data_IF_100543340657
#
_entry.id   IF_100543340657
#
_cell.length_a   1.000
_cell.length_b   1.000
_cell.length_c   1.000
_cell.angle_alpha   90.00
_cell.angle_beta   90.00
_cell.angle_gamma   90.00
#
_symmetry.space_group_name_H-M   'P 1'
#
loop_
_entity.id
_entity.type
_entity.pdbx_description
1 polymer ?
#
# COMPACT_ATOMS: atom_id res chain seq x y z
N UNK A 1 -0.77 1.35 15.68
CA UNK A 1 -1.10 1.52 14.97
C UNK A 1 -1.35 0.87 13.70
N UNK A 2 -2.13 0.83 12.79
CA UNK A 2 -2.61 0.16 11.72
C UNK A 2 -2.48 1.24 10.38
N UNK A 3 -1.75 0.51 9.57
CA UNK A 3 -1.55 0.55 8.36
C UNK A 3 -2.31 0.06 7.41
N UNK A 4 -2.60 0.85 6.17
CA UNK A 4 -3.21 0.24 4.74
C UNK A 4 -2.23 0.39 3.72
N UNK A 5 -2.13 -0.51 2.94
CA UNK A 5 -1.11 -0.31 2.04
C UNK A 5 -1.56 -0.81 0.60
N UNK A 6 -1.76 0.26 -0.27
CA UNK A 6 -2.46 0.47 -1.53
C UNK A 6 -1.87 0.14 -2.76
N UNK A 7 -2.22 -0.51 -3.77
CA UNK A 7 -0.75 -0.80 -5.08
C UNK A 7 -2.04 -0.52 -5.78
N UNK A 8 -1.84 0.58 -6.64
CA UNK A 8 -2.92 0.93 -7.75
C UNK A 8 -2.48 0.65 -9.24
N UNK A 9 -3.38 -0.48 -9.85
CA UNK A 9 -3.47 -0.73 -11.04
C UNK A 9 -4.78 -0.05 -11.83
N UNK A 10 -4.48 -0.08 -13.16
CA UNK A 10 -5.59 0.92 -13.70
C UNK A 10 -6.74 -0.26 -13.85
N UNK A 11 -6.85 -1.06 -13.69
CA UNK A 11 -8.02 -2.63 -13.37
C UNK A 11 -8.66 -2.83 -12.07
N UNK A 12 -7.52 -2.90 -11.25
CA UNK A 12 -7.32 -3.74 -9.93
C UNK A 12 -6.24 -3.03 -8.57
N UNK A 13 -6.87 -2.16 -7.74
CA UNK A 13 -6.37 -2.12 -6.38
C UNK A 13 -5.99 -2.94 -5.79
N UNK A 14 -4.82 -3.66 -5.20
CA UNK A 14 -4.08 -4.20 -4.23
C UNK A 14 -4.62 -3.54 -2.76
N UNK A 15 -5.28 -4.57 -2.19
CA UNK A 15 -4.94 -3.86 -0.48
C UNK A 15 -4.26 -4.98 0.74
N UNK A 16 -3.61 -4.14 1.23
CA UNK A 16 -2.97 -4.98 2.45
C UNK A 16 -3.41 -4.28 3.98
N UNK A 17 -3.57 -4.64 4.74
CA UNK A 17 -3.39 -4.45 5.99
C UNK A 17 -2.39 -5.04 6.80
N UNK A 18 -2.26 -3.63 7.62
CA UNK A 18 -1.35 -3.91 9.02
C UNK A 18 -2.01 -4.72 10.44
N UNK A 19 -1.14 -5.69 11.06
CA UNK A 19 -1.86 -5.75 12.87
C UNK A 19 -1.72 -4.40 13.41
N UNK A 20 -2.24 -4.31 14.15
CA UNK A 20 -2.47 -2.89 15.20
C UNK A 20 -1.74 -2.16 15.74
N UNK A 21 -0.28 -3.46 15.81
CA UNK A 21 1.05 -2.68 16.20
C UNK A 21 1.45 -2.07 14.69
N UNK A 22 1.21 -2.01 13.90
CA UNK A 22 2.23 -1.38 12.71
C UNK A 22 3.13 -2.49 12.53
N UNK A 23 3.58 -3.55 12.44
CA UNK A 23 4.43 -4.76 12.44
C UNK A 23 4.86 -5.45 11.28
N UNK A 24 3.78 -6.13 10.96
CA UNK A 24 3.49 -6.88 9.70
C UNK A 24 2.23 -6.59 8.83
N UNK A 25 2.36 -6.87 7.45
CA UNK A 25 1.24 -6.74 6.73
C UNK A 25 0.56 -7.78 6.27
N UNK A 26 -0.39 -7.96 5.99
CA UNK A 26 -1.11 -9.39 5.75
C UNK A 26 -2.08 -8.73 4.01
N UNK A 27 -2.41 -9.72 3.40
CA UNK A 27 -2.74 -9.15 1.87
C UNK A 27 -4.37 -9.05 2.60
N UNK A 28 -5.04 -7.89 1.92
CA UNK A 28 -6.40 -7.81 2.52
C UNK A 28 -7.17 -8.34 1.31
N UNK A 29 -7.66 -7.67 0.50
CA UNK A 29 -8.58 -7.66 -0.70
C UNK A 29 -8.09 -7.24 -2.25
N UNK A 30 -8.81 -7.67 -2.98
CA UNK A 30 -8.33 -7.09 -4.46
C UNK A 30 -9.72 -6.20 -4.89
N UNK A 31 -9.94 -4.86 -5.40
CA UNK A 31 -11.33 -4.09 -5.80
C UNK A 31 -10.75 -4.08 -7.02
N UNK A 32 -11.92 -4.48 -7.57
CA UNK A 32 -12.09 -4.47 -9.46
C UNK A 32 -12.24 -2.45 -9.34
N UNK A 33 -11.38 -1.89 -10.16
CA UNK A 33 -11.62 0.14 -10.54
C UNK A 33 -12.70 0.16 -11.84
N UNK A 34 -13.48 0.58 -11.15
CA UNK A 34 -14.73 0.94 -12.10
C UNK A 34 -14.45 2.99 -12.42
N UNK A 35 -13.80 3.31 -11.30
CA UNK A 35 -14.00 4.52 -11.40
C UNK A 35 -13.03 4.74 -10.11
N UNK A 36 -12.17 6.02 -10.06
CA UNK A 36 -11.66 6.66 -9.21
C UNK A 36 -12.44 6.33 -7.64
N UNK A 37 -13.49 7.71 -8.03
CA UNK A 37 -14.42 7.86 -7.22
C UNK A 37 -15.03 6.67 -6.25
N UNK A 38 -15.67 5.98 -7.12
CA UNK A 38 -15.96 4.11 -6.62
C UNK A 38 -14.90 3.80 -5.44
N UNK A 39 -13.50 3.62 -6.12
CA UNK A 39 -12.09 2.78 -5.39
C UNK A 39 -11.88 3.58 -4.19
N UNK A 40 -11.68 5.03 -4.22
CA UNK A 40 -11.72 6.01 -3.14
C UNK A 40 -12.70 5.47 -1.70
N UNK A 41 -13.86 5.57 -2.36
CA UNK A 41 -15.04 5.84 -1.26
C UNK A 41 -14.64 4.43 -0.57
N UNK A 42 -14.73 3.01 -1.46
CA UNK A 42 -14.42 1.74 -1.01
C UNK A 42 -13.68 1.55 -0.16
N UNK A 43 -12.00 2.37 -0.20
CA UNK A 43 -10.84 2.31 0.66
C UNK A 43 -11.39 2.89 1.81
N UNK A 44 -11.61 4.55 1.47
CA UNK A 44 -12.50 4.82 2.88
C UNK A 44 -12.98 4.16 3.80
N UNK A 45 -14.18 3.81 3.65
CA UNK A 45 -14.74 2.99 4.22
C UNK A 45 -14.37 1.89 4.54
N UNK A 46 -13.45 1.21 4.31
CA UNK A 46 -12.51 -0.19 4.52
C UNK A 46 -11.56 0.59 6.01
N UNK A 47 -10.83 2.40 5.31
CA UNK A 47 -10.34 2.91 6.36
C UNK A 47 -10.57 2.93 7.69
N UNK A 48 -11.92 3.30 7.57
CA UNK A 48 -12.59 3.61 9.39
C UNK A 48 -12.91 2.31 9.36
N UNK A 49 -13.71 1.36 8.85
CA UNK A 49 -13.95 0.15 9.50
C UNK A 49 -12.84 -0.75 10.47
N UNK A 50 -11.42 -0.53 9.87
CA UNK A 50 -10.43 -1.33 10.12
C UNK A 50 -9.81 0.35 11.15
N UNK A 51 -10.19 1.28 11.49
CA UNK A 51 -9.35 2.15 12.47
C UNK A 51 -8.13 2.08 11.94
N UNK A 52 -8.14 2.65 10.76
CA UNK A 52 -6.68 3.08 10.12
C UNK A 52 -5.99 4.12 10.50
N UNK A 53 -4.96 4.17 10.72
CA UNK A 53 -4.16 5.63 10.86
C UNK A 53 -3.21 5.90 10.13
N UNK A 54 -2.84 5.53 9.20
CA UNK A 54 -1.48 5.46 7.98
C UNK A 54 -2.37 4.70 6.46
N UNK A 55 -1.94 5.70 5.93
CA UNK A 55 -2.30 5.00 4.34
C UNK A 55 -0.84 5.11 3.64
N UNK A 56 -0.33 3.64 2.89
CA UNK A 56 0.69 3.96 2.11
C UNK A 56 0.55 2.97 0.87
N UNK A 57 0.87 4.04 -0.20
CA UNK A 57 0.60 4.04 -1.64
C UNK A 57 1.65 4.19 -2.24
N UNK A 58 1.75 2.67 -3.28
CA UNK A 58 2.88 2.47 -3.73
C UNK A 58 2.86 3.37 -5.15
N UNK A 59 3.69 3.65 -5.71
CA UNK A 59 3.89 4.53 -7.06
C UNK A 59 4.93 3.70 -7.79
N UNK A 60 4.76 3.76 -9.72
CA UNK A 60 5.26 3.35 -10.61
C UNK A 60 6.57 3.82 -10.40
N UNK A 61 7.81 3.24 -10.50
CA UNK A 61 9.35 3.46 -10.87
C UNK A 61 9.28 4.69 -11.63
N UNK A 62 10.17 5.87 -11.08
CA UNK A 62 9.96 7.02 -11.96
C UNK A 62 11.65 6.78 -12.60
N UNK A 63 12.00 7.08 -13.75
CA UNK A 63 13.45 7.08 -14.07
C UNK A 63 14.13 9.18 -14.25
N UNK A 64 15.21 9.17 -13.44
CA UNK A 64 15.87 10.19 -13.24
C UNK A 64 15.82 10.94 -14.81
N UNK A 65 15.46 11.86 -14.73
CA UNK A 65 15.54 12.78 -16.18
C UNK A 65 14.70 12.47 -17.44
N UNK A 66 13.35 11.27 -17.33
CA UNK A 66 12.35 10.97 -18.37
C UNK A 66 11.18 11.96 -17.61
N UNK A 67 10.35 12.02 -18.69
CA UNK A 67 9.15 12.69 -18.34
C UNK A 67 8.35 11.71 -17.29
N UNK A 68 7.30 11.73 -16.52
CA UNK A 68 6.64 11.77 -16.00
C UNK A 68 6.15 10.60 -16.98
N UNK A 69 5.35 9.07 -16.41
CA UNK A 69 4.60 8.28 -17.84
C UNK A 69 3.05 8.40 -16.82
N UNK A 70 2.17 8.37 -17.83
CA UNK A 70 0.59 8.28 -17.62
C UNK A 70 0.54 7.53 -16.32
N UNK A 71 0.56 6.40 -16.15
CA UNK A 71 0.84 5.59 -15.14
C UNK A 71 1.13 6.18 -13.95
N UNK A 72 2.63 6.97 -13.66
CA UNK A 72 2.93 7.94 -12.76
C UNK A 72 2.02 8.87 -12.34
N UNK A 73 1.50 9.42 -12.81
CA UNK A 73 0.40 10.87 -12.71
C UNK A 73 -0.75 9.95 -12.72
N UNK A 74 -1.49 9.21 -12.52
CA UNK A 74 -2.61 8.36 -12.82
C UNK A 74 -2.72 8.23 -11.00
N UNK A 75 -1.67 7.09 -10.51
CA UNK A 75 -1.59 6.73 -9.17
C UNK A 75 -1.20 7.79 -8.39
N UNK A 76 -0.52 9.00 -8.92
CA UNK A 76 -0.38 9.99 -7.87
C UNK A 76 -1.52 10.83 -7.64
N UNK A 77 -2.30 10.84 -8.38
CA UNK A 77 -3.64 11.64 -8.88
C UNK A 77 -4.84 10.55 -7.37
N UNK A 78 -4.64 9.29 -8.09
CA UNK A 78 -5.51 8.24 -7.03
C UNK A 78 -4.88 8.63 -5.83
N UNK A 79 -3.88 8.93 -5.65
CA UNK A 79 -3.62 9.27 -4.08
C UNK A 79 -4.22 10.54 -3.46
N UNK A 80 -3.76 11.16 -4.49
CA UNK A 80 -4.05 12.54 -4.00
C UNK A 80 -5.72 12.77 -3.36
N UNK A 81 -6.92 12.09 -4.02
CA UNK A 81 -7.67 11.43 -3.96
C UNK A 81 -8.59 11.02 -2.78
N UNK A 82 -7.66 9.56 -2.41
CA UNK A 82 -7.44 9.46 -1.26
C UNK A 82 -7.21 9.99 -0.05
N UNK A 83 -6.04 10.68 -0.06
CA UNK A 83 -5.73 11.53 1.01
C UNK A 83 -6.69 12.58 1.54
N UNK A 84 -7.51 13.05 0.57
CA UNK A 84 -7.97 13.91 0.86
C UNK A 84 -9.57 13.86 1.56
N UNK A 85 -10.04 12.23 0.55
CA UNK A 85 -11.35 11.01 1.18
C UNK A 85 -11.48 10.99 2.62
N UNK A 86 -10.12 10.93 3.02
CA UNK A 86 -9.83 10.21 4.12
C UNK A 86 -9.39 11.23 5.53
N UNK A 87 -8.60 11.88 5.31
CA UNK A 87 -7.60 12.86 5.93
C UNK A 87 -6.24 11.81 6.66
N UNK A 88 -6.18 10.59 6.38
CA UNK A 88 -5.29 10.20 6.83
C UNK A 88 -3.92 10.52 6.38
N UNK A 89 -2.58 10.74 7.03
CA UNK A 89 -1.39 10.86 6.82
C UNK A 89 -1.47 9.62 5.24
N UNK A 90 -0.58 10.20 4.38
CA UNK A 90 0.16 9.01 3.44
C UNK A 90 1.35 9.09 2.75
N UNK A 91 2.19 8.30 3.05
CA UNK A 91 3.46 7.82 2.34
C UNK A 91 3.41 7.24 1.18
N UNK A 92 4.08 7.71 0.59
CA UNK A 92 4.60 7.65 -0.98
C UNK A 92 5.87 6.27 -1.40
N UNK A 93 5.48 5.19 -1.57
CA UNK A 93 6.49 4.21 -1.49
C UNK A 93 6.97 4.00 -3.14
N UNK A 94 8.43 4.02 -3.61
CA UNK A 94 8.36 3.15 -5.36
C UNK A 94 8.40 1.98 -4.93
N UNK A 95 7.56 1.58 -6.09
CA UNK A 95 7.66 0.34 -6.16
C UNK A 95 8.96 -0.15 -6.48
N UNK A 96 9.81 0.19 -7.22
CA UNK A 96 11.40 -0.34 -7.57
C UNK A 96 11.74 -0.52 -6.12
N UNK A 97 11.12 -0.03 -4.63
CA UNK A 97 12.54 -0.19 -3.93
C UNK A 97 11.53 -1.37 -3.22
N UNK A 98 10.27 -2.04 -3.41
CA UNK A 98 9.86 -3.30 -3.15
C UNK A 98 11.21 -4.01 -2.72
N UNK A 99 11.70 -4.67 -1.86
CA UNK A 99 12.61 -4.97 -1.58
C UNK A 99 13.01 -6.96 -1.22
N UNK A 100 14.10 -7.49 -1.67
CA UNK A 100 13.80 -9.04 -1.12
C UNK A 100 13.70 -8.97 -0.04
N UNK A 101 14.45 -7.95 0.85
CA UNK A 101 14.15 -7.62 2.52
C UNK A 101 12.62 -8.14 3.08
N UNK A 102 11.63 -7.32 2.29
CA UNK A 102 10.23 -7.24 2.86
C UNK A 102 9.81 -8.40 2.84
N UNK A 103 9.85 -8.99 1.40
CA UNK A 103 9.39 -10.31 1.08
C UNK A 103 10.14 -11.35 2.25
N UNK A 104 11.33 -11.56 2.53
CA UNK A 104 11.92 -12.13 3.20
C UNK A 104 11.16 -12.46 4.88
N UNK A 105 11.48 -11.47 4.99
CA UNK A 105 10.49 -10.92 6.42
C UNK A 105 9.22 -11.74 6.51
N UNK A 106 8.00 -11.54 5.57
CA UNK A 106 7.00 -12.07 5.49
C UNK A 106 7.20 -13.10 5.06
N UNK A 107 8.05 -13.89 4.58
CA UNK A 107 8.17 -15.29 4.52
C UNK A 107 8.39 -16.11 5.84
N UNK A 108 9.62 -14.98 6.28
CA UNK A 108 10.18 -16.18 8.04
C UNK A 108 8.68 -15.62 8.83
N UNK A 109 7.92 -14.64 8.52
CA UNK A 109 6.09 -14.94 9.80
C UNK A 109 5.01 -15.37 9.57
N UNK A 110 5.67 -16.25 8.03
CA UNK A 110 4.57 -17.55 7.49
C UNK A 110 3.53 -16.67 6.85
N UNK A 111 3.98 -15.29 6.36
CA UNK A 111 2.71 -14.77 5.37
C UNK A 111 3.56 -14.30 3.80
N UNK A 112 3.91 -15.56 3.58
CA UNK A 112 4.65 -15.46 2.11
C UNK A 112 3.44 -15.27 0.76
N UNK A 113 3.42 -15.08 -0.17
CA UNK A 113 2.77 -15.52 -1.36
C UNK A 113 1.91 -16.54 -1.94
N UNK A 114 2.65 -17.28 -1.26
CA UNK A 114 2.00 -19.23 -1.18
C UNK A 114 0.65 -19.34 -1.11
N UNK A 115 0.43 -18.77 0.29
CA UNK A 115 -0.96 -18.96 0.78
C UNK A 115 -1.87 -17.33 0.25
N UNK A 116 -2.02 -16.77 -0.53
CA UNK A 116 -2.48 -15.87 -1.38
C UNK A 116 -2.66 -16.39 -2.69
N UNK A 117 -3.53 -17.01 -2.87
CA UNK A 117 -3.79 -17.85 -4.21
C UNK A 117 -4.67 -16.88 -5.07
N UNK A 118 -4.79 -16.37 -6.05
CA UNK A 118 -5.99 -15.67 -6.82
C UNK A 118 -5.96 -13.92 -6.01
N UNK A 119 -4.67 -13.78 -5.33
CA UNK A 119 -4.73 -12.45 -4.50
C UNK A 119 -2.96 -12.09 -4.92
N UNK A 120 -2.74 -11.88 -6.42
CA UNK A 120 -1.29 -11.67 -6.31
C UNK A 120 -1.51 -9.98 -6.51
N UNK A 121 -2.35 -9.20 -6.50
CA UNK A 121 -2.30 -7.38 -6.39
C UNK A 121 -2.31 -7.61 -5.13
N UNK A 122 -3.06 -8.05 -4.23
CA UNK A 122 -3.21 -8.01 -2.75
C UNK A 122 -1.40 -8.23 -2.06
N UNK A 123 -0.89 -9.22 -2.96
CA UNK A 123 0.41 -9.81 -2.41
C UNK A 123 1.61 -8.77 -2.34
N UNK A 124 0.86 -7.41 -3.79
CA UNK A 124 2.22 -7.06 -4.39
C UNK A 124 1.47 -5.79 -3.18
N UNK A 125 0.73 -5.23 -2.73
CA UNK A 125 0.14 -4.25 -1.21
C UNK A 125 1.01 -4.73 -0.57
N UNK A 126 1.19 -6.08 0.11
CA UNK A 126 1.28 -6.67 1.31
C UNK A 126 2.83 -5.86 1.59
N UNK A 127 3.84 -6.48 0.50
CA UNK A 127 5.23 -6.59 0.12
C UNK A 127 5.44 -4.97 0.67
N UNK A 128 4.90 -4.02 -0.72
CA UNK A 128 4.93 -2.49 -0.55
C UNK A 128 4.52 -2.11 0.93
N UNK A 129 3.81 -2.57 1.46
CA UNK A 129 3.11 -2.09 3.04
C UNK A 129 4.44 -2.43 3.90
N UNK A 130 4.69 -3.73 3.78
CA UNK A 130 6.14 -4.15 4.64
C UNK A 130 6.78 -3.33 4.88
N UNK A 131 7.67 -3.08 3.47
CA UNK A 131 8.49 -2.33 3.57
C UNK A 131 8.88 -0.54 4.25
N UNK A 132 7.02 -0.19 4.01
CA UNK A 132 6.97 1.04 5.10
C UNK A 132 7.08 0.74 6.24
N UNK A 133 6.64 -0.02 6.52
CA UNK A 133 6.97 -0.34 7.77
C UNK A 133 7.98 -0.96 8.79
N UNK A 134 9.06 -1.49 7.77
CA UNK A 134 10.37 -1.88 8.61
C UNK A 134 11.24 -0.48 8.06
N UNK A 135 10.48 0.71 6.99
CA UNK A 135 11.53 1.76 7.21
C UNK A 135 10.82 2.45 8.69
N UNK A 136 10.05 2.50 8.80
CA UNK A 136 9.61 3.26 9.96
C UNK A 136 10.07 2.81 11.12
N UNK A 137 10.19 1.18 11.24
CA UNK A 137 11.04 0.91 12.56
C UNK A 137 12.28 1.11 12.92
N UNK A 138 13.09 1.59 11.63
CA UNK A 138 14.28 2.18 11.36
C UNK A 138 14.88 3.23 11.48
N UNK A 139 13.62 4.13 11.30
CA UNK A 139 13.61 5.60 11.20
C UNK A 139 13.42 6.17 13.04
N UNK A 140 14.93 6.90 13.15
CA UNK A 140 15.19 7.40 14.82
C UNK A 140 14.01 8.75 15.00
N UNK A 141 13.63 8.78 16.25
CA UNK A 141 12.60 9.97 16.68
C UNK A 141 10.76 9.59 15.66
N UNK A 142 10.73 8.53 15.23
CA UNK A 142 9.53 8.09 14.93
C UNK A 142 8.77 7.16 16.03
N UNK A 143 9.46 7.73 16.92
CA UNK A 143 8.79 6.70 18.18
C UNK A 143 8.11 7.97 19.48
N UNK A 144 6.58 7.98 19.53
CA UNK A 144 5.79 8.49 19.97
C UNK A 144 5.43 7.43 21.32
#
# INVERSE_FOLDING_TARGET
>A
MRALGVDFGERRIGLALSDPDGRLALPLRVLERTSDERAVAAIAAIARDYEVELLVVGEPRRIAGAPESETFRRARAFADKLAAATGLPLVRVDEAFTSAAAAERLREAGLDARRARGRLDAVAAQILLQEALDRRAREPGDRS
#
